data_IF_900639933279
#
_entry.id   IF_900639933279
#
_cell.length_a   1.000
_cell.length_b   1.000
_cell.length_c   1.000
_cell.angle_alpha   90.00
_cell.angle_beta   90.00
_cell.angle_gamma   90.00
#
_symmetry.space_group_name_H-M   'P 1'
#
loop_
_entity.id
_entity.type
_entity.pdbx_description
1 polymer ?
#
# COMPACT_ATOMS: atom_id res chain seq x y z
N UNK A 1 -28.07 -1.09 1.60
CA UNK A 1 -27.97 0.33 1.69
C UNK A 1 -25.96 0.88 1.58
N UNK A 2 -26.06 1.99 1.23
CA UNK A 2 -24.78 2.61 1.22
C UNK A 2 -23.75 3.18 2.52
N UNK A 3 -22.79 2.54 2.84
CA UNK A 3 -22.21 3.14 4.00
C UNK A 3 -20.65 4.13 3.35
N UNK A 4 -20.34 4.92 3.41
CA UNK A 4 -19.55 6.13 3.33
C UNK A 4 -18.71 6.02 4.19
N UNK A 5 -16.73 6.22 3.79
CA UNK A 5 -15.93 6.25 4.99
C UNK A 5 -14.94 7.05 4.13
N UNK A 6 -14.29 7.91 4.49
CA UNK A 6 -13.44 8.89 4.50
C UNK A 6 -12.22 8.18 5.84
N UNK A 7 -11.00 8.41 4.95
CA UNK A 7 -10.11 7.60 5.74
C UNK A 7 -8.34 8.57 5.34
N UNK A 8 -7.76 8.82 6.54
CA UNK A 8 -6.66 9.65 6.85
C UNK A 8 -5.76 8.18 6.42
N UNK A 9 -4.82 8.25 5.21
CA UNK A 9 -3.94 7.13 4.83
C UNK A 9 -2.40 8.11 5.02
N UNK A 10 -1.47 7.06 5.57
CA UNK A 10 -0.46 7.28 5.28
C UNK A 10 0.62 6.54 4.68
N UNK A 11 1.55 6.48 3.93
CA UNK A 11 2.45 5.85 3.36
C UNK A 11 4.05 5.27 4.20
N UNK A 12 4.40 4.90 4.29
CA UNK A 12 5.90 4.45 4.77
C UNK A 12 6.73 4.00 3.76
N UNK A 13 8.07 3.91 4.35
CA UNK A 13 9.10 3.42 3.17
C UNK A 13 9.14 2.05 2.85
N UNK A 14 8.56 1.13 3.11
CA UNK A 14 8.01 -0.31 2.50
C UNK A 14 7.29 -0.12 0.98
N UNK A 15 6.68 1.49 1.01
CA UNK A 15 6.07 1.62 -0.10
C UNK A 15 6.76 2.85 -1.26
N UNK A 16 7.80 3.04 -1.14
CA UNK A 16 8.96 4.12 -1.58
C UNK A 16 8.40 5.41 -1.14
N UNK A 17 7.80 5.61 -0.17
CA UNK A 17 7.83 6.82 0.41
C UNK A 17 9.18 7.60 1.57
N UNK A 18 9.10 8.81 1.52
CA UNK A 18 10.46 9.42 2.06
C UNK A 18 10.11 9.04 3.48
N UNK A 19 11.83 9.23 4.25
CA UNK A 19 11.68 9.39 5.86
C UNK A 19 10.33 10.08 6.39
N UNK A 20 9.92 10.94 6.44
CA UNK A 20 8.91 11.48 7.15
C UNK A 20 7.76 10.98 5.89
N UNK A 21 7.76 9.93 5.41
CA UNK A 21 6.69 9.28 5.12
C UNK A 21 5.32 10.30 3.92
N UNK A 22 4.30 10.01 4.01
CA UNK A 22 3.71 10.85 2.86
C UNK A 22 1.98 10.28 3.50
N UNK A 23 1.47 11.24 3.13
CA UNK A 23 -0.11 11.51 3.56
C UNK A 23 -0.92 11.56 2.11
N UNK A 24 -2.09 10.72 2.58
CA UNK A 24 -3.08 10.66 1.58
C UNK A 24 -4.87 10.80 2.06
N UNK A 25 -5.51 11.03 1.22
CA UNK A 25 -7.04 11.21 1.60
C UNK A 25 -7.65 9.90 0.60
N UNK A 26 -8.83 8.70 1.12
CA UNK A 26 -9.16 7.66 0.46
C UNK A 26 -10.88 7.87 0.96
N UNK A 27 -11.51 8.35 -0.27
CA UNK A 27 -12.93 8.68 -0.12
C UNK A 27 -13.56 7.15 -0.89
N UNK A 28 -14.16 6.21 0.35
CA UNK A 28 -14.74 4.93 -0.12
C UNK A 28 -16.43 4.97 -0.07
N UNK A 29 -16.81 3.81 -0.43
CA UNK A 29 -18.16 3.35 -0.24
C UNK A 29 -18.25 1.84 -0.04
N UNK A 30 -18.91 1.43 0.79
CA UNK A 30 -19.33 -0.26 0.92
C UNK A 30 -20.14 -0.48 0.23
N UNK A 31 -20.23 -1.19 -0.58
CA UNK A 31 -21.42 -1.92 -1.13
C UNK A 31 -22.02 -3.25 -0.56
N UNK A 32 -23.18 -2.93 0.34
CA UNK A 32 -23.50 -3.86 1.33
C UNK A 32 -24.09 -5.66 1.01
N UNK A 33 -24.22 -5.38 -0.53
CA UNK A 33 -24.18 -6.60 -1.10
C UNK A 33 -23.32 -7.58 -1.43
N UNK A 34 -22.43 -6.72 -1.96
CA UNK A 34 -21.28 -7.40 -2.37
C UNK A 34 -20.36 -7.78 -0.92
N UNK A 35 -20.72 -7.20 0.12
CA UNK A 35 -20.01 -6.90 1.02
C UNK A 35 -18.55 -6.80 0.80
N UNK A 36 -18.40 -5.56 0.16
CA UNK A 36 -16.82 -4.82 -0.06
C UNK A 36 -16.65 -3.46 0.24
N UNK A 37 -15.43 -2.93 0.41
CA UNK A 37 -15.18 -1.28 0.38
C UNK A 37 -14.33 -1.13 -0.33
N UNK A 38 -14.72 -0.35 -1.10
CA UNK A 38 -14.43 0.13 -2.77
C UNK A 38 -13.86 1.74 -3.03
N UNK A 39 -12.68 2.05 -2.67
CA UNK A 39 -12.35 3.83 -3.06
C UNK A 39 -12.64 4.09 -4.34
N UNK A 40 -13.96 5.21 -4.30
CA UNK A 40 -14.21 6.11 -5.19
C UNK A 40 -13.16 7.09 -5.82
N UNK A 41 -12.38 7.81 -4.54
CA UNK A 41 -11.23 8.69 -5.12
C UNK A 41 -10.41 8.59 -3.89
N UNK A 42 -8.85 9.18 -4.20
CA UNK A 42 -7.52 9.60 -3.28
C UNK A 42 -7.53 10.96 -3.60
N UNK A 43 -6.71 11.29 -2.56
CA UNK A 43 -6.67 12.48 -2.67
C UNK A 43 -5.07 13.02 -2.05
N UNK A 44 -4.28 13.76 -2.92
CA UNK A 44 -3.09 13.77 -1.76
C UNK A 44 -2.19 15.28 -2.41
N UNK A 45 -0.84 15.29 -2.17
CA UNK A 45 -0.28 17.13 -1.98
C UNK A 45 0.68 16.41 -2.43
N UNK A 46 1.99 16.59 -3.26
CA UNK A 46 3.02 16.58 -3.67
C UNK A 46 3.78 17.74 -4.08
N UNK A 47 4.77 17.68 -3.37
CA UNK A 47 5.87 19.10 -3.29
C UNK A 47 6.32 19.02 -5.03
N UNK A 48 6.44 20.16 -5.64
CA UNK A 48 7.29 20.14 -7.00
C UNK A 48 8.27 20.36 -6.70
N UNK A 49 9.22 19.23 -7.66
CA UNK A 49 10.73 19.54 -7.79
C UNK A 49 11.39 20.67 -7.74
N UNK A 50 12.58 21.51 -7.11
CA UNK A 50 12.90 23.02 -7.71
C UNK A 50 13.70 22.45 -8.77
N UNK A 51 12.97 23.79 -9.54
CA UNK A 51 14.68 24.08 -10.38
C UNK A 51 15.69 25.15 -10.14
N UNK A 52 15.77 25.61 -9.10
CA UNK A 52 16.76 26.90 -8.42
C UNK A 52 17.52 26.13 -7.49
N UNK A 53 17.96 25.44 -7.23
CA UNK A 53 18.68 24.68 -6.18
C UNK A 53 20.14 24.87 -6.42
N UNK A 54 20.44 25.67 -6.40
CA UNK A 54 22.00 26.06 -6.54
C UNK A 54 22.79 25.76 -5.34
N UNK A 55 22.68 25.38 -4.22
CA UNK A 55 23.57 24.88 -3.45
C UNK A 55 23.81 23.38 -2.76
N UNK A 56 25.33 22.95 -3.13
CA UNK A 56 25.56 21.84 -3.24
C UNK A 56 25.92 20.55 -2.06
N UNK A 57 25.55 21.32 -0.58
CA UNK A 57 25.96 21.01 0.30
C UNK A 57 24.47 20.36 0.81
N UNK A 58 23.63 21.38 0.57
CA UNK A 58 21.91 20.83 0.86
C UNK A 58 22.05 19.84 -0.06
N UNK A 59 22.07 19.99 -1.83
CA UNK A 59 21.51 19.05 -2.90
C UNK A 59 22.16 17.51 -2.00
N UNK A 60 23.41 17.71 -1.45
CA UNK A 60 24.28 16.22 -1.07
C UNK A 60 23.42 16.20 0.49
N UNK A 61 23.51 16.66 1.46
CA UNK A 61 22.95 16.07 2.05
C UNK A 61 21.01 15.73 1.89
N UNK A 62 20.14 16.14 1.08
CA UNK A 62 19.02 15.53 0.64
C UNK A 62 18.65 14.42 0.22
N UNK A 63 20.35 14.30 -0.83
CA UNK A 63 20.71 13.05 -1.54
C UNK A 63 20.99 12.03 -0.53
N UNK A 64 21.65 11.94 0.42
CA UNK A 64 22.02 10.95 1.65
C UNK A 64 20.80 10.37 2.45
N UNK A 65 19.80 11.59 2.83
CA UNK A 65 18.24 11.17 3.71
C UNK A 65 17.40 10.40 2.81
N UNK A 66 17.57 11.07 1.08
CA UNK A 66 16.69 10.48 0.35
C UNK A 66 15.12 11.47 0.52
N UNK A 67 15.61 12.52 0.24
CA UNK A 67 14.49 13.87 0.40
C UNK A 67 14.77 14.05 -0.74
N UNK A 68 13.81 14.24 -1.90
CA UNK A 68 13.61 15.00 -2.88
C UNK A 68 13.12 16.23 -2.85
N UNK A 69 13.06 16.81 -1.88
CA UNK A 69 11.80 17.97 -1.47
C UNK A 69 12.40 19.10 -1.25
N UNK A 70 11.54 20.38 -1.40
CA UNK A 70 12.63 21.57 -1.16
C UNK A 70 12.38 21.82 0.17
N UNK A 71 13.51 22.59 1.18
CA UNK A 71 13.80 22.71 2.32
C UNK A 71 13.09 24.27 2.41
N UNK A 72 12.95 24.59 1.52
CA UNK A 72 12.03 26.60 1.23
C UNK A 72 12.12 26.66 -0.11
N UNK A 73 10.81 27.97 -0.39
CA UNK A 73 10.42 28.53 -1.83
C UNK A 73 9.99 28.08 -2.71
N UNK A 74 9.11 26.41 -3.10
CA UNK A 74 8.72 25.98 -3.87
C UNK A 74 6.89 25.62 -3.21
N UNK A 75 5.82 25.18 -4.26
CA UNK A 75 4.76 25.01 -3.92
C UNK A 75 4.10 23.38 -4.37
N UNK A 76 3.18 22.89 -3.33
CA UNK A 76 3.14 21.73 -3.82
C UNK A 76 1.69 21.45 -4.68
N UNK A 77 1.24 20.48 -5.30
CA UNK A 77 -0.04 20.31 -6.23
C UNK A 77 -0.45 19.38 -5.56
N UNK A 78 -2.24 19.48 -6.07
CA UNK A 78 -3.50 18.19 -5.01
C UNK A 78 -3.45 17.52 -6.53
N UNK A 79 -3.37 16.24 -6.02
CA UNK A 79 -3.65 15.18 -7.49
C UNK A 79 -4.05 13.84 -7.08
N UNK A 80 -4.63 12.90 -7.57
CA UNK A 80 -5.10 11.70 -7.21
C UNK A 80 -3.99 10.54 -6.95
N UNK A 81 -3.93 10.01 -5.69
CA UNK A 81 -2.86 9.10 -5.92
C UNK A 81 -2.98 7.74 -6.77
N UNK A 82 -1.58 7.17 -6.94
CA UNK A 82 -1.45 6.24 -7.88
C UNK A 82 -1.51 5.08 -7.64
N UNK A 83 -2.29 3.91 -8.03
CA UNK A 83 -2.92 3.02 -7.24
C UNK A 83 -1.36 1.98 -7.09
N UNK A 84 -0.44 2.06 -7.86
CA UNK A 84 0.78 1.31 -7.89
C UNK A 84 1.60 0.70 -7.34
N UNK A 85 1.41 1.15 -5.77
CA UNK A 85 2.01 0.69 -4.39
C UNK A 85 0.82 0.50 -3.26
N UNK A 86 0.06 0.95 -3.49
CA UNK A 86 -1.33 0.91 -2.65
C UNK A 86 -1.75 -0.86 -2.28
N UNK A 87 -1.23 -1.67 -2.96
CA UNK A 87 -1.65 -3.22 -2.81
C UNK A 87 -0.52 -4.18 -2.57
N UNK A 88 0.52 -3.41 -2.31
CA UNK A 88 1.84 -4.47 -1.92
C UNK A 88 1.41 -5.05 -0.40
N UNK A 89 0.16 -4.43 -0.02
CA UNK A 89 0.32 -5.35 1.20
C UNK A 89 0.80 -5.23 2.60
N UNK A 90 1.95 -4.11 2.54
CA UNK A 90 2.97 -3.37 3.65
C UNK A 90 2.61 -2.11 3.77
N UNK A 91 3.03 -1.40 4.29
CA UNK A 91 2.96 0.04 4.46
C UNK A 91 2.34 1.06 4.41
N UNK A 92 1.13 0.69 4.64
CA UNK A 92 -0.37 1.88 4.25
C UNK A 92 -0.82 1.92 5.35
N UNK A 93 -0.50 2.87 6.50
CA UNK A 93 -1.45 2.97 7.29
C UNK A 93 -2.54 4.19 8.10
N UNK A 94 -3.51 4.14 8.67
CA UNK A 94 -4.72 4.86 8.47
C UNK A 94 -5.52 5.22 9.55
N UNK A 95 -6.46 6.18 9.57
CA UNK A 95 -7.80 5.87 10.18
C UNK A 95 -8.92 6.28 9.88
N UNK A 96 -10.00 5.38 10.14
CA UNK A 96 -11.11 5.56 9.27
C UNK A 96 -12.48 6.38 9.96
N UNK A 97 -13.06 6.86 9.28
CA UNK A 97 -14.31 7.36 9.76
C UNK A 97 -15.61 7.14 9.13
N UNK A 98 -16.74 6.59 9.58
CA UNK A 98 -17.93 6.82 8.76
C UNK A 98 -18.36 7.91 8.40
N UNK A 99 -18.95 8.41 7.19
CA UNK A 99 -19.06 9.80 7.21
C UNK A 99 -20.62 9.71 6.53
N UNK A 100 -20.96 10.95 6.34
CA UNK A 100 -22.29 10.59 5.55
C UNK A 100 -21.54 10.96 3.81
N UNK A 101 -22.67 10.99 3.50
CA UNK A 101 -23.09 10.95 1.64
C UNK A 101 -22.28 12.00 1.21
N UNK A 102 -22.94 13.61 2.19
CA UNK A 102 -22.94 14.76 1.70
C UNK A 102 -21.53 15.34 2.19
N UNK A 103 -21.04 14.67 3.26
CA UNK A 103 -19.70 14.73 3.99
C UNK A 103 -18.44 14.53 2.92
N UNK A 104 -18.68 13.22 2.20
CA UNK A 104 -17.92 12.37 1.63
C UNK A 104 -17.37 13.38 0.09
N UNK A 105 -18.87 13.91 -0.15
CA UNK A 105 -18.87 15.12 -1.87
C UNK A 105 -18.39 15.62 -1.78
N UNK A 106 -19.02 16.23 -0.15
CA UNK A 106 -18.30 18.05 0.09
C UNK A 106 -16.40 17.78 0.24
N UNK A 107 -16.25 16.49 0.89
CA UNK A 107 -14.73 16.40 1.18
C UNK A 107 -13.91 16.41 -0.61
N UNK A 108 -14.54 15.63 -1.53
CA UNK A 108 -14.19 15.88 -2.85
C UNK A 108 -14.12 16.92 -3.64
N UNK A 109 -15.37 17.82 -3.47
CA UNK A 109 -15.35 18.97 -4.12
C UNK A 109 -14.20 20.04 -3.57
N UNK A 110 -13.78 19.90 -2.33
CA UNK A 110 -12.72 20.72 -1.81
C UNK A 110 -11.65 20.37 -2.37
N UNK A 111 -11.25 19.26 -2.32
CA UNK A 111 -10.19 18.77 -3.19
C UNK A 111 -10.00 19.29 -4.59
N UNK A 112 -11.06 19.01 -5.58
CA UNK A 112 -11.43 19.25 -7.13
C UNK A 112 -11.36 20.69 -6.73
N UNK A 113 -12.04 21.37 -5.91
CA UNK A 113 -11.85 23.28 -5.78
C UNK A 113 -9.94 23.65 -6.05
N UNK A 114 -9.52 22.87 -5.02
CA UNK A 114 -8.00 23.30 -4.56
C UNK A 114 -7.38 22.92 -6.32
N UNK A 115 -7.41 21.90 -6.96
CA UNK A 115 -6.92 21.72 -7.66
C UNK A 115 -7.25 22.68 -9.07
N UNK A 116 -8.49 23.18 -9.17
CA UNK A 116 -8.95 24.02 -10.28
C UNK A 116 -8.29 25.67 -9.70
N UNK A 117 -8.47 25.74 -8.65
CA UNK A 117 -7.68 26.96 -8.31
C UNK A 117 -6.16 27.17 -8.93
N UNK A 118 -5.32 26.12 -8.16
CA UNK A 118 -3.91 25.74 -8.66
C UNK A 118 -3.80 25.47 -10.41
N UNK A 119 -4.55 25.18 -10.74
CA UNK A 119 -4.67 25.13 -12.72
C UNK A 119 -4.53 26.35 -13.08
N UNK A 120 -5.63 27.40 -12.43
CA UNK A 120 -6.25 28.84 -12.85
C UNK A 120 -4.53 29.66 -12.64
N UNK A 121 -4.33 29.38 -11.78
CA UNK A 121 -3.06 29.84 -10.88
C UNK A 121 -1.91 30.00 -12.00
N UNK A 122 -1.47 28.58 -12.35
CA UNK A 122 -0.37 28.47 -12.65
C UNK A 122 -0.70 28.58 -14.31
N UNK A 123 -1.72 28.70 -14.93
CA UNK A 123 -2.18 29.09 -16.29
C UNK A 123 -1.68 30.98 -16.36
N UNK A 124 -2.28 31.19 -15.49
CA UNK A 124 -2.27 32.44 -15.27
C UNK A 124 -1.16 33.39 -15.56
N UNK A 125 -0.22 32.60 -14.29
CA UNK A 125 1.23 33.07 -13.93
C UNK A 125 2.03 32.83 -15.12
N UNK A 126 1.96 31.82 -16.02
CA UNK A 126 2.71 31.19 -17.48
C UNK A 126 2.24 32.28 -18.57
N UNK A 127 1.07 32.94 -18.57
CA UNK A 127 1.09 33.48 -19.31
C UNK A 127 1.59 35.53 -19.39
N UNK A 128 1.28 35.57 -17.77
CA UNK A 128 1.76 36.48 -17.42
C UNK A 128 3.51 37.01 -17.56
N UNK A 129 4.05 35.89 -17.20
CA UNK A 129 5.74 35.60 -17.49
C UNK A 129 6.35 35.43 -18.65
N UNK A 130 5.10 35.01 -19.53
CA UNK A 130 5.60 34.68 -21.27
C UNK A 130 6.02 33.68 -21.34
N UNK A 131 5.95 32.69 -19.95
CA UNK A 131 6.92 31.06 -19.92
C UNK A 131 6.24 30.14 -21.49
N UNK A 132 6.82 29.51 -21.42
CA UNK A 132 6.86 27.92 -22.47
C UNK A 132 7.06 26.82 -21.87
N UNK A 133 6.04 25.87 -22.40
CA UNK A 133 6.35 24.57 -21.92
C UNK A 133 7.36 24.06 -22.40
N UNK A 134 8.56 23.43 -21.96
CA UNK A 134 9.83 22.99 -22.45
C UNK A 134 9.52 21.20 -21.79
N UNK A 135 9.75 20.57 -22.85
CA UNK A 135 10.18 19.19 -23.16
C UNK A 135 8.23 18.36 -22.36
N UNK A 136 9.06 17.45 -21.50
CA UNK A 136 7.51 16.67 -20.85
C UNK A 136 7.46 17.23 -19.34
N UNK A 137 6.67 18.05 -18.85
CA UNK A 137 5.98 17.91 -17.82
C UNK A 137 5.62 16.88 -17.08
N UNK A 138 5.88 17.35 -15.55
CA UNK A 138 5.39 15.41 -14.80
C UNK A 138 3.90 16.13 -13.92
N UNK A 139 3.71 17.38 -13.75
CA UNK A 139 2.62 18.27 -13.36
C UNK A 139 1.50 18.59 -13.58
N UNK A 140 2.09 19.86 -14.28
CA UNK A 140 1.57 21.27 -15.32
C UNK A 140 2.31 21.72 -16.14
N UNK A 141 1.67 22.57 -17.66
CA UNK A 141 2.88 23.39 -18.01
C UNK A 141 3.26 24.26 -17.52
N UNK A 142 5.06 23.94 -18.23
CA UNK A 142 5.71 24.80 -17.14
C UNK A 142 6.19 24.96 -15.67
N UNK A 143 6.17 23.60 -15.00
CA UNK A 143 6.48 22.87 -14.19
C UNK A 143 8.18 22.86 -13.61
N UNK A 144 8.89 23.45 -14.33
CA UNK A 144 10.09 23.89 -14.64
C UNK A 144 10.53 25.26 -14.45
N UNK A 145 9.54 25.69 -14.07
CA UNK A 145 9.36 27.25 -13.82
C UNK A 145 8.46 27.58 -12.16
N UNK A 146 8.30 26.29 -11.83
CA UNK A 146 7.53 26.40 -10.24
C UNK A 146 7.68 27.05 -9.63
N UNK A 147 9.23 27.70 -9.17
CA UNK A 147 9.16 29.15 -8.39
C UNK A 147 9.04 29.51 -8.76
N UNK A 148 9.59 30.55 -9.91
CA UNK A 148 8.98 31.70 -10.53
C UNK A 148 7.32 31.91 -10.51
N UNK A 149 6.66 30.76 -10.44
CA UNK A 149 4.99 30.88 -11.30
C UNK A 149 4.81 31.16 -9.89
N UNK A 150 5.42 30.04 -8.42
CA UNK A 150 4.77 30.65 -7.56
C UNK A 150 4.63 31.97 -6.79
N UNK A 151 6.24 32.49 -6.63
CA UNK A 151 5.85 33.74 -6.27
C UNK A 151 5.44 35.08 -7.34
N UNK A 152 5.27 34.86 -8.24
CA UNK A 152 3.82 35.40 -9.14
C UNK A 152 3.02 35.33 -8.53
N UNK A 153 2.45 34.25 -7.85
CA UNK A 153 1.23 34.29 -7.44
C UNK A 153 1.16 34.72 -5.96
N UNK A 154 2.41 34.67 -5.18
CA UNK A 154 2.39 35.25 -3.78
C UNK A 154 2.02 36.56 -3.86
N UNK A 155 3.03 37.38 -4.64
CA UNK A 155 2.66 38.70 -4.93
C UNK A 155 1.38 39.14 -5.70
N UNK A 156 0.78 38.49 -6.75
CA UNK A 156 -0.45 38.78 -6.66
C UNK A 156 -1.52 38.81 -5.96
N UNK A 157 -1.48 37.80 -4.96
CA UNK A 157 -2.73 37.27 -3.68
C UNK A 157 -2.32 38.51 -2.78
N UNK A 158 -1.20 39.01 -2.37
CA UNK A 158 -0.58 39.87 -1.50
C UNK A 158 -1.90 41.27 -2.27
N UNK A 159 -1.31 41.49 -3.67
CA UNK A 159 -2.01 43.09 -4.10
C UNK A 159 -3.43 42.83 -4.31
N UNK A 160 -4.27 41.75 -4.04
CA UNK A 160 -5.62 41.52 -4.54
C UNK A 160 -6.48 41.30 -2.75
N UNK A 161 -5.31 41.24 -1.71
CA UNK A 161 -5.63 40.98 -0.60
C UNK A 161 -6.48 39.30 -0.04
N UNK A 162 -5.60 38.16 -0.66
CA UNK A 162 -6.56 37.20 -0.82
C UNK A 162 -5.10 36.30 -0.13
N UNK A 163 -5.61 34.75 -0.32
CA UNK A 163 -4.95 34.03 -0.16
C UNK A 163 -3.87 33.78 -1.20
N UNK A 164 -3.17 32.82 -1.49
CA UNK A 164 -2.55 32.00 -2.67
C UNK A 164 -3.19 31.11 -2.84
N UNK A 165 -3.20 31.03 -4.30
CA UNK A 165 -4.31 29.57 -4.58
C UNK A 165 -3.40 27.99 -4.65
N UNK A 166 -1.83 28.59 -5.16
CA UNK A 166 -0.64 28.05 -4.49
C UNK A 166 -0.09 27.41 -3.30
N UNK A 167 0.04 26.86 -2.60
CA UNK A 167 -0.09 26.05 -1.18
C UNK A 167 1.58 26.00 -0.92
N UNK A 168 2.62 26.45 -0.33
CA UNK A 168 3.82 25.80 -0.09
C UNK A 168 4.14 24.38 -0.10
N UNK A 169 5.04 23.88 0.01
CA UNK A 169 5.76 22.64 0.04
C UNK A 169 7.14 22.62 0.57
N UNK A 170 7.20 22.82 2.18
CA UNK A 170 8.69 22.84 2.34
C UNK A 170 8.43 22.09 3.80
N UNK A 171 10.00 21.92 4.23
CA UNK A 171 10.27 21.38 6.02
C UNK A 171 10.54 22.29 7.04
N UNK A 172 10.83 23.25 6.32
CA UNK A 172 10.99 24.42 7.47
C UNK A 172 11.54 24.30 8.34
N UNK A 173 12.76 23.65 8.78
CA UNK A 173 13.37 23.20 10.14
C UNK A 173 13.75 24.54 11.19
N UNK A 174 12.92 24.54 12.16
CA UNK A 174 13.14 25.66 13.18
C UNK A 174 14.31 24.63 14.37
N UNK A 175 14.81 25.90 15.12
CA UNK A 175 15.30 25.34 16.17
C UNK A 175 14.52 25.54 18.01
N UNK A 176 14.07 24.84 18.34
CA UNK A 176 13.46 25.06 19.51
C UNK A 176 14.58 24.72 20.58
N UNK A 177 13.97 24.72 21.88
CA UNK A 177 14.62 24.33 23.03
C UNK A 177 15.09 23.28 23.55
N UNK A 178 14.18 22.16 22.60
CA UNK A 178 14.15 20.92 23.09
C UNK A 178 14.94 20.61 21.72
N UNK A 179 15.36 21.25 20.21
CA UNK A 179 16.38 20.85 19.30
C UNK A 179 15.10 21.04 18.29
N UNK A 180 16.08 20.56 17.23
CA UNK A 180 15.24 20.75 15.85
C UNK A 180 13.73 20.43 15.81
N UNK A 181 12.72 21.09 15.33
CA UNK A 181 11.17 20.77 15.05
C UNK A 181 11.11 20.79 13.64
N UNK A 182 10.15 20.47 13.16
CA UNK A 182 9.37 20.52 11.53
C UNK A 182 7.81 21.47 11.85
N UNK A 183 7.26 21.89 13.57
CA UNK A 183 5.76 22.38 13.13
C UNK A 183 5.64 23.45 12.03
N UNK A 184 6.74 24.08 11.53
CA UNK A 184 6.29 25.47 10.72
C UNK A 184 6.46 24.91 9.31
N UNK A 185 6.49 23.39 9.06
CA UNK A 185 6.63 23.00 7.57
C UNK A 185 5.28 22.94 6.91
N UNK A 186 5.41 23.21 5.97
CA UNK A 186 3.93 22.98 4.99
C UNK A 186 4.11 22.00 3.82
N UNK A 187 3.12 20.46 4.29
CA UNK A 187 3.49 19.22 3.81
C UNK A 187 2.38 19.00 3.32
N UNK A 188 2.81 17.24 2.77
CA UNK A 188 1.20 16.66 2.37
C UNK A 188 -0.19 16.94 3.26
N UNK A 189 0.39 16.71 4.36
CA UNK A 189 -0.21 16.65 6.02
C UNK A 189 -1.06 17.71 6.32
N UNK A 190 -0.47 19.04 6.47
CA UNK A 190 -0.88 20.04 6.58
C UNK A 190 -2.22 20.27 5.51
N UNK A 191 -1.72 20.29 4.35
CA UNK A 191 -2.73 20.68 3.18
C UNK A 191 -4.06 19.82 3.31
N UNK A 192 -3.58 18.36 4.01
CA UNK A 192 -5.03 17.33 3.76
C UNK A 192 -5.50 18.16 5.14
N UNK A 193 -5.26 18.70 6.10
CA UNK A 193 -5.34 18.73 7.32
C UNK A 193 -6.19 19.89 7.08
N UNK A 194 -6.00 20.79 7.02
CA UNK A 194 -6.88 22.50 5.87
C UNK A 194 -7.78 21.94 5.79
N UNK A 195 -8.60 20.64 4.84
CA UNK A 195 -9.59 20.33 3.97
C UNK A 195 -10.48 19.10 5.06
N UNK A 196 -9.57 18.58 5.53
CA UNK A 196 -10.33 17.62 6.88
C UNK A 196 -11.28 18.37 7.48
N UNK A 197 -10.39 19.07 8.28
CA UNK A 197 -10.67 20.03 9.05
C UNK A 197 -12.52 20.47 9.05
N UNK A 198 -12.37 20.93 7.78
CA UNK A 198 -13.83 21.49 7.41
C UNK A 198 -15.16 20.31 7.52
N UNK A 199 -14.83 19.19 7.31
CA UNK A 199 -15.51 17.81 7.09
C UNK A 199 -15.67 17.37 8.46
N UNK A 200 -14.21 16.79 9.45
CA UNK A 200 -14.19 16.23 10.51
C UNK A 200 -14.29 16.93 11.81
N UNK A 201 -14.44 16.37 12.70
CA UNK A 201 -14.51 17.17 14.16
C UNK A 201 -13.56 17.87 14.81
N UNK A 202 -13.51 18.70 16.22
CA UNK A 202 -11.80 19.22 16.08
C UNK A 202 -11.42 17.67 17.01
N UNK A 203 -12.17 16.88 17.39
CA UNK A 203 -11.50 15.66 17.98
C UNK A 203 -10.86 14.91 17.22
N UNK A 204 -11.67 14.94 16.19
CA UNK A 204 -11.28 14.07 15.17
C UNK A 204 -9.51 14.44 14.38
N UNK A 205 -9.57 15.89 14.09
CA UNK A 205 -8.73 16.33 13.88
C UNK A 205 -7.60 16.40 14.43
N UNK A 206 -7.53 16.54 15.77
CA UNK A 206 -6.52 16.47 17.24
C UNK A 206 -5.98 15.39 17.31
N UNK A 207 -6.85 13.82 17.11
CA UNK A 207 -5.92 12.31 16.90
C UNK A 207 -5.13 12.44 15.60
N UNK A 208 -5.19 13.26 14.79
CA UNK A 208 -4.79 13.02 13.23
C UNK A 208 -3.20 13.92 13.67
N UNK A 209 -3.61 14.98 14.79
CA UNK A 209 -2.54 15.89 14.55
C UNK A 209 -1.55 16.14 15.42
N UNK A 210 -1.39 14.58 16.35
CA UNK A 210 0.11 14.82 17.14
C UNK A 210 1.51 15.49 16.66
N UNK A 211 1.73 15.32 15.47
CA UNK A 211 2.60 16.24 14.96
C UNK A 211 1.63 16.56 14.12
N UNK A 212 2.34 18.01 13.62
CA UNK A 212 0.67 18.64 12.61
C UNK A 212 0.89 18.72 11.61
N UNK A 213 2.24 18.46 11.08
CA UNK A 213 3.21 18.75 10.23
C UNK A 213 3.33 17.42 9.12
N UNK A 214 4.09 15.99 10.12
CA UNK A 214 4.74 15.18 9.48
C UNK A 214 3.90 13.88 9.37
N UNK A 215 3.82 13.38 8.65
CA UNK A 215 2.76 12.06 8.70
C UNK A 215 3.34 10.92 9.20
N UNK A 216 4.38 10.63 9.63
CA UNK A 216 5.23 9.39 9.81
C UNK A 216 4.60 10.03 11.70
N UNK A 217 4.48 11.08 12.19
CA UNK A 217 3.58 10.87 13.48
C UNK A 217 2.75 11.65 13.76
N UNK A 218 1.99 10.88 13.21
CA UNK A 218 0.04 11.46 13.08
C UNK A 218 -0.26 10.66 14.67
N UNK A 219 0.38 9.93 14.75
CA UNK A 219 -0.24 8.70 16.11
C UNK A 219 -0.70 7.69 15.91
N UNK A 220 -1.27 6.86 16.43
CA UNK A 220 -1.57 5.02 16.37
C UNK A 220 -2.52 5.58 15.08
N UNK A 221 -1.97 4.22 14.30
CA UNK A 221 -2.61 4.07 13.04
C UNK A 221 -2.87 2.40 12.59
N UNK A 222 -3.91 2.10 12.48
CA UNK A 222 -4.02 0.63 11.84
C UNK A 222 -3.17 0.38 10.53
N UNK A 223 -2.32 -0.85 10.35
CA UNK A 223 -2.65 -1.43 8.94
C UNK A 223 -3.32 -1.47 8.29
N UNK A 224 -3.89 -1.27 6.86
CA UNK A 224 -4.71 -1.33 5.78
C UNK A 224 -4.14 -1.86 4.96
N UNK A 225 -4.86 -2.94 4.01
CA UNK A 225 -5.26 -3.74 3.36
C UNK A 225 -5.67 -3.62 1.92
N UNK A 226 -4.92 -3.20 1.11
CA UNK A 226 -5.82 -3.22 -0.25
C UNK A 226 -5.15 -4.24 -1.31
N UNK A 227 -6.97 -4.15 -2.09
CA UNK A 227 -5.92 -5.36 -3.85
C UNK A 227 -6.76 -3.73 -4.84
N UNK A 228 -5.89 -3.85 -5.43
CA UNK A 228 -6.20 -3.71 -6.71
C UNK A 228 -6.88 -4.57 -7.65
N UNK A 229 -7.76 -4.38 -8.64
CA UNK A 229 -8.56 -5.18 -9.64
C UNK A 229 -8.79 -4.62 -10.89
N UNK A 230 -8.82 -5.44 -12.09
CA UNK A 230 -8.71 -4.60 -13.17
C UNK A 230 -7.41 -5.42 -14.09
N UNK A 231 -7.47 -4.84 -15.35
CA UNK A 231 -6.41 -5.22 -16.27
C UNK A 231 -5.42 -5.04 -15.48
N UNK A 232 -4.16 -5.28 -16.06
CA UNK A 232 -2.41 -5.55 -15.71
C UNK A 232 -1.81 -5.05 -17.23
N UNK A 233 -0.54 -3.85 -16.57
CA UNK A 233 -0.05 -3.15 -17.35
C UNK A 233 1.61 -3.37 -17.32
N UNK A 234 2.54 -3.25 -18.35
CA UNK A 234 3.87 -2.80 -17.92
C UNK A 234 4.35 -1.65 -17.55
N UNK A 235 5.02 -1.58 -16.56
CA UNK A 235 5.70 -0.73 -15.90
C UNK A 235 7.14 -0.62 -15.89
N UNK A 236 7.19 0.54 -16.53
CA UNK A 236 9.06 0.75 -16.23
C UNK A 236 9.39 1.57 -15.06
N UNK A 237 10.05 0.88 -14.17
CA UNK A 237 9.95 1.64 -12.73
C UNK A 237 11.95 2.79 -13.35
N UNK A 238 11.51 3.63 -12.29
CA UNK A 238 13.31 4.48 -12.55
C UNK A 238 14.35 3.95 -12.42
N UNK A 239 14.62 2.84 -11.61
CA UNK A 239 15.52 1.82 -12.31
C UNK A 239 15.81 1.30 -13.63
N UNK A 240 14.62 1.31 -14.37
CA UNK A 240 14.85 0.15 -15.59
C UNK A 240 14.04 -0.81 -15.71
N UNK A 241 13.77 -1.32 -14.44
CA UNK A 241 13.27 -2.70 -14.23
C UNK A 241 11.63 -2.67 -14.65
N UNK A 242 11.60 -3.60 -15.61
CA UNK A 242 10.29 -3.74 -15.93
C UNK A 242 9.08 -4.58 -14.84
N UNK A 243 8.02 -4.27 -14.57
CA UNK A 243 7.04 -4.71 -13.43
C UNK A 243 5.73 -4.73 -14.22
N UNK A 244 5.12 -5.79 -13.73
CA UNK A 244 3.38 -6.07 -13.90
C UNK A 244 2.57 -5.71 -12.95
N UNK A 245 1.80 -4.26 -13.29
CA UNK A 245 0.80 -3.20 -12.54
C UNK A 245 -0.11 -2.78 -12.71
N UNK A 246 -1.31 -3.16 -11.94
CA UNK A 246 -2.39 -1.88 -12.09
C UNK A 246 -2.26 -0.61 -12.16
N UNK A 247 -2.78 -0.33 -12.87
CA UNK A 247 -2.69 1.21 -13.24
C UNK A 247 -4.17 2.13 -12.48
N UNK A 248 -4.14 3.16 -11.62
CA UNK A 248 -4.91 3.60 -11.04
C UNK A 248 -5.65 4.65 -12.36
N UNK A 249 -5.48 5.57 -13.09
CA UNK A 249 -5.64 6.01 -13.94
C UNK A 249 -6.87 5.32 -15.02
N UNK A 250 -6.58 3.78 -15.04
CA UNK A 250 -7.47 3.16 -16.08
C UNK A 250 -8.94 3.02 -15.54
N UNK A 251 -9.89 3.68 -15.87
CA UNK A 251 -11.44 3.23 -15.23
C UNK A 251 -11.81 1.74 -15.13
N UNK A 252 -10.74 0.88 -15.33
CA UNK A 252 -11.55 -0.24 -15.35
C UNK A 252 -10.85 -1.08 -14.34
N UNK A 253 -9.78 0.15 -13.71
CA UNK A 253 -8.81 -0.54 -12.34
C UNK A 253 -9.54 0.29 -11.23
N UNK A 254 -9.88 -0.80 -10.00
CA UNK A 254 -10.43 -0.41 -8.77
C UNK A 254 -9.66 -0.84 -8.00
N UNK A 255 -9.90 -0.11 -6.80
CA UNK A 255 -9.07 -0.23 -5.53
C UNK A 255 -10.07 -0.78 -4.39
N UNK A 256 -9.45 -1.77 -3.28
CA UNK A 256 -10.53 -2.76 -3.02
C UNK A 256 -9.92 -2.73 -1.34
N UNK A 257 -10.55 -2.72 -0.02
CA UNK A 257 -10.14 -2.94 1.28
C UNK A 257 -10.10 -4.79 1.14
N UNK A 258 -8.96 -5.31 1.33
CA UNK A 258 -9.13 -6.52 1.81
C UNK A 258 -9.05 -7.16 3.25
N UNK A 259 -9.42 -6.33 4.27
CA UNK A 259 -10.00 -6.77 5.33
C UNK A 259 -10.70 -5.22 6.14
N UNK A 260 -12.15 -5.24 6.36
CA UNK A 260 -12.82 -3.96 7.42
C UNK A 260 -12.27 -3.59 8.08
N UNK A 261 -12.12 -2.29 8.34
CA UNK A 261 -11.31 -1.38 8.83
C UNK A 261 -11.84 -1.44 10.59
N UNK A 262 -10.59 -1.67 11.19
CA UNK A 262 -10.36 -2.48 12.72
C UNK A 262 -10.74 -0.76 13.63
N UNK A 263 -9.59 -0.46 12.88
CA UNK A 263 -9.76 1.39 13.68
C UNK A 263 -11.01 1.99 12.80
N UNK A 264 -11.72 1.84 13.22
CA UNK A 264 -13.01 3.09 12.36
C UNK A 264 -13.62 3.75 13.46
N UNK A 265 -13.83 4.97 13.30
CA UNK A 265 -15.08 5.95 14.03
C UNK A 265 -16.09 5.63 13.68
N UNK A 266 -17.60 4.85 13.99
CA UNK A 266 -18.52 4.76 13.20
C UNK A 266 -19.70 4.60 14.39
N UNK A 267 -20.52 4.37 13.15
CA UNK A 267 -22.19 3.87 14.19
C UNK A 267 -21.39 2.25 14.56
N UNK A 268 -21.97 2.00 15.86
CA UNK A 268 -22.32 0.86 16.96
C UNK A 268 -22.41 -0.26 15.71
N UNK A 269 -23.41 -0.45 15.06
CA UNK A 269 -23.58 -1.23 14.14
C UNK A 269 -22.60 -1.71 12.67
N UNK A 270 -21.99 -0.68 12.03
CA UNK A 270 -20.34 -0.87 11.44
C UNK A 270 -19.02 -1.16 12.26
N UNK A 271 -19.26 -1.13 13.61
CA UNK A 271 -18.57 -1.75 14.66
C UNK A 271 -18.56 -3.04 14.82
N UNK A 272 -19.26 -3.31 14.86
CA UNK A 272 -20.31 -4.43 15.66
C UNK A 272 -19.97 -5.31 14.24
N UNK A 273 -19.89 -4.88 13.15
CA UNK A 273 -20.28 -5.70 11.65
C UNK A 273 -18.62 -5.76 11.04
N UNK A 274 -17.66 -4.94 11.74
CA UNK A 274 -16.16 -4.80 11.13
C UNK A 274 -15.74 -5.93 12.35
N UNK A 275 -16.02 -5.59 13.47
CA UNK A 275 -14.83 -6.60 14.62
C UNK A 275 -14.42 -7.81 14.33
N UNK A 276 -12.92 -7.74 14.10
CA UNK A 276 -12.78 -8.92 14.54
C UNK A 276 -11.66 -9.52 16.07
N UNK A 277 -12.36 -10.35 16.20
CA UNK A 277 -11.48 -11.03 18.12
C UNK A 277 -9.97 -10.44 18.03
N UNK A 278 -9.72 -10.21 18.87
CA UNK A 278 -8.15 -9.88 19.12
C UNK A 278 -7.29 -10.96 18.78
N UNK A 279 -7.29 -12.46 19.07
CA UNK A 279 -6.16 -13.17 18.87
C UNK A 279 -6.37 -13.30 17.45
N UNK A 280 -7.23 -13.27 17.01
CA UNK A 280 -7.33 -13.18 15.02
C UNK A 280 -6.76 -12.39 14.23
N UNK A 281 -7.20 -10.93 14.76
CA UNK A 281 -6.55 -9.80 14.06
C UNK A 281 -5.61 -9.58 13.66
N UNK A 282 -4.22 -9.83 14.97
CA UNK A 282 -2.94 -9.82 14.01
C UNK A 282 -2.36 -10.98 13.25
N UNK A 283 -2.81 -11.88 12.51
CA UNK A 283 -2.34 -13.24 12.39
C UNK A 283 -3.40 -13.06 11.20
N UNK A 284 -4.53 -12.44 10.97
CA UNK A 284 -5.02 -12.12 9.59
C UNK A 284 -4.00 -11.15 8.95
N UNK A 285 -3.46 -10.07 9.52
CA UNK A 285 -3.13 -8.82 8.92
C UNK A 285 -1.55 -9.19 9.04
N UNK A 286 -1.36 -10.38 9.30
CA UNK A 286 0.42 -10.87 9.11
C UNK A 286 0.09 -11.84 7.71
N UNK A 287 -1.06 -12.84 7.68
CA UNK A 287 -1.58 -13.46 6.24
C UNK A 287 -1.49 -12.78 5.28
N UNK A 288 -2.29 -11.97 5.12
CA UNK A 288 -2.75 -10.91 4.31
C UNK A 288 -1.47 -10.16 3.65
N UNK A 289 -0.93 -9.66 4.52
CA UNK A 289 0.28 -8.63 4.34
C UNK A 289 1.43 -9.62 3.58
N UNK A 290 1.85 -11.46 3.88
CA UNK A 290 2.59 -12.41 3.03
C UNK A 290 1.78 -12.63 2.37
N UNK A 291 0.61 -12.91 2.02
CA UNK A 291 -0.10 -13.19 0.78
C UNK A 291 0.12 -11.91 -0.51
N UNK A 292 -0.50 -10.89 -0.25
CA UNK A 292 -0.07 -9.54 -1.14
C UNK A 292 1.28 -9.58 -1.80
N UNK A 293 2.41 -9.50 -0.49
CA UNK A 293 3.96 -9.83 -0.40
C UNK A 293 4.23 -10.81 -2.15
N UNK A 294 3.78 -12.02 -1.66
CA UNK A 294 3.97 -13.22 -2.67
C UNK A 294 2.98 -13.37 -3.56
N UNK A 295 2.07 -12.68 -4.22
CA UNK A 295 1.39 -12.48 -5.36
C UNK A 295 2.08 -11.14 -5.89
N UNK A 296 2.76 -10.14 -5.34
CA UNK A 296 3.93 -9.12 -6.15
C UNK A 296 5.03 -9.95 -6.31
N UNK A 297 5.54 -10.91 -6.06
CA UNK A 297 6.93 -11.74 -5.87
C UNK A 297 6.28 -12.35 -7.23
N UNK A 298 5.15 -13.29 -7.10
CA UNK A 298 5.13 -14.30 -8.23
C UNK A 298 5.10 -13.52 -9.22
N UNK A 299 4.22 -12.75 -9.29
CA UNK A 299 4.05 -12.09 -10.67
C UNK A 299 4.71 -10.98 -11.65
N UNK A 300 5.70 -11.10 -10.83
CA UNK A 300 6.84 -10.00 -11.42
C UNK A 300 8.79 -10.75 -11.40
N UNK A 301 8.12 -11.76 -10.96
CA UNK A 301 9.00 -13.05 -11.63
C UNK A 301 9.49 -13.61 -12.57
N UNK A 302 10.37 -13.53 -13.32
CA UNK A 302 10.44 -13.95 -14.86
C UNK A 302 10.67 -15.63 -14.74
N UNK A 303 9.88 -16.27 -15.77
CA UNK A 303 9.56 -17.87 -15.66
C UNK A 303 9.76 -18.63 -17.24
N UNK A 304 10.44 -19.40 -17.25
CA UNK A 304 9.82 -20.26 -18.36
C UNK A 304 8.54 -20.37 -19.27
N UNK A 305 8.57 -20.37 -20.67
CA UNK A 305 7.24 -20.32 -21.14
C UNK A 305 6.02 -21.72 -20.43
N UNK A 306 6.56 -22.58 -19.68
CA UNK A 306 6.31 -24.30 -19.67
C UNK A 306 5.84 -23.36 -18.34
N UNK A 307 5.91 -22.90 -17.57
CA UNK A 307 5.55 -22.40 -16.17
C UNK A 307 4.72 -21.42 -16.13
N UNK A 308 4.93 -20.68 -16.95
CA UNK A 308 3.36 -18.91 -16.90
C UNK A 308 2.18 -19.77 -16.29
N UNK A 309 1.71 -20.58 -16.61
CA UNK A 309 0.20 -20.89 -16.73
C UNK A 309 0.51 -21.37 -15.14
N UNK A 310 1.28 -22.35 -14.66
CA UNK A 310 1.44 -22.87 -13.40
C UNK A 310 1.26 -21.34 -12.12
N UNK A 311 2.64 -20.78 -12.61
CA UNK A 311 2.18 -19.20 -12.44
C UNK A 311 0.76 -18.14 -11.84
N UNK A 312 0.64 -18.20 -13.31
CA UNK A 312 -0.37 -17.73 -12.98
C UNK A 312 -1.70 -18.05 -12.45
N UNK A 313 -2.02 -19.61 -11.86
CA UNK A 313 -2.47 -20.35 -11.66
C UNK A 313 -2.78 -19.97 -9.83
N UNK A 314 -1.23 -19.98 -9.38
CA UNK A 314 -0.97 -19.88 -7.90
C UNK A 314 -0.85 -18.38 -7.53
N UNK A 315 -0.69 -17.52 -8.64
CA UNK A 315 -0.82 -16.14 -8.23
C UNK A 315 -2.71 -16.05 -7.68
N UNK A 316 -3.93 -16.39 -8.70
CA UNK A 316 -4.78 -16.73 -8.89
C UNK A 316 -5.25 -17.24 -7.04
N UNK A 317 -4.92 -17.84 -6.95
CA UNK A 317 -5.28 -18.60 -5.53
C UNK A 317 -4.36 -18.25 -4.71
N UNK A 318 -3.08 -17.53 -4.46
CA UNK A 318 -2.90 -16.33 -3.65
C UNK A 318 -3.73 -15.69 -3.26
N UNK A 319 -4.63 -15.00 -4.45
CA UNK A 319 -5.57 -13.73 -4.80
C UNK A 319 -6.47 -14.13 -4.02
N UNK A 320 -7.17 -14.86 -4.64
CA UNK A 320 -8.29 -16.06 -3.71
C UNK A 320 -8.53 -16.00 -1.94
N UNK A 321 -7.43 -16.71 -1.78
CA UNK A 321 -6.74 -16.56 0.16
C UNK A 321 -6.94 -15.33 0.67
N UNK A 322 -6.51 -13.90 -0.16
CA UNK A 322 -6.40 -12.99 0.74
C UNK A 322 -7.99 -11.95 0.66
N UNK A 323 -8.89 -12.58 -0.87
CA UNK A 323 -10.21 -11.74 -0.53
C UNK A 323 -10.64 -12.20 0.48
N UNK A 324 -10.64 -13.86 0.83
CA UNK A 324 -11.48 -14.34 1.27
C UNK A 324 -11.14 -13.74 2.66
N UNK A 325 -10.69 -13.05 3.66
CA UNK A 325 -10.35 -12.79 4.65
C UNK A 325 -11.40 -11.46 4.97
N UNK A 326 -11.85 -10.69 3.84
CA UNK A 326 -12.59 -10.27 3.76
C UNK A 326 -14.44 -10.13 4.57
N UNK A 327 -14.80 -11.39 3.88
CA UNK A 327 -16.10 -12.17 4.47
C UNK A 327 -15.68 -12.23 6.07
N UNK A 328 -15.89 -11.67 7.06
CA UNK A 328 -16.31 -11.58 8.11
C UNK A 328 -17.51 -12.43 8.71
N UNK A 329 -17.38 -13.56 9.02
CA UNK A 329 -18.97 -14.34 9.27
C UNK A 329 -19.24 -13.39 10.45
N UNK A 330 -20.68 -12.28 10.68
CA UNK A 330 -20.61 -12.12 11.63
C UNK A 330 -21.67 -12.78 13.06
N UNK A 331 -21.48 -12.66 14.03
CA UNK A 331 -22.22 -12.82 15.03
C UNK A 331 -23.63 -12.43 14.68
N UNK A 332 -24.03 -13.33 14.91
CA UNK A 332 -26.15 -13.52 15.49
C UNK A 332 -25.99 -12.45 16.73
N UNK A 333 -26.92 -11.73 17.05
CA UNK A 333 -27.23 -10.88 18.40
C UNK A 333 -26.64 -11.21 19.16
N UNK A 334 -26.15 -10.89 20.06
CA UNK A 334 -25.47 -11.46 21.61
C UNK A 334 -26.29 -11.65 22.02
N UNK A 335 -26.67 -13.04 22.34
CA UNK A 335 -28.09 -13.62 23.43
C UNK A 335 -28.49 -12.50 24.78
N UNK A 336 -29.59 -12.81 24.70
CA UNK A 336 -30.05 -12.06 25.65
C UNK A 336 -29.88 -12.08 26.92
N UNK A 337 -30.38 -11.09 28.17
CA UNK A 337 -29.71 -11.03 28.94
C UNK A 337 -30.24 -12.62 30.24
N UNK A 338 -31.48 -13.12 29.73
CA UNK A 338 -31.78 -14.31 30.15
C UNK A 338 -30.98 -15.66 29.97
N UNK A 339 -30.42 -15.40 28.92
CA UNK A 339 -29.69 -16.39 28.13
C UNK A 339 -28.28 -16.53 28.32
N UNK A 340 -27.12 -15.20 28.87
CA UNK A 340 -26.04 -15.39 30.19
C UNK A 340 -26.14 -15.49 31.03
N UNK A 341 -27.69 -15.46 31.92
CA UNK A 341 -27.34 -15.80 33.16
C UNK A 341 -27.53 -17.71 33.45
N UNK A 342 -27.17 -18.56 32.55
CA UNK A 342 -27.86 -19.93 32.98
C UNK A 342 -26.10 -20.17 33.11
N UNK A 343 -26.32 -21.34 33.94
CA UNK A 343 -25.27 -21.82 34.14
C UNK A 343 -24.48 -23.10 33.27
N UNK A 344 -25.83 -23.28 32.57
CA UNK A 344 -25.42 -24.18 31.29
C UNK A 344 -24.92 -23.42 29.92
N UNK A 345 -25.10 -22.00 30.23
CA UNK A 345 -24.52 -20.73 28.89
C UNK A 345 -22.77 -21.17 28.42
N UNK A 346 -22.50 -21.17 30.24
CA UNK A 346 -21.23 -21.00 30.95
C UNK A 346 -20.18 -22.13 30.91
N UNK A 347 -20.67 -23.50 30.54
CA UNK A 347 -20.35 -24.51 30.39
C UNK A 347 -19.82 -24.69 28.52
N UNK A 348 -20.69 -24.56 27.64
CA UNK A 348 -20.99 -24.59 26.09
C UNK A 348 -20.37 -22.64 25.91
N UNK A 349 -20.19 -21.69 26.69
CA UNK A 349 -19.74 -20.94 26.06
C UNK A 349 -17.73 -20.91 25.91
N UNK A 350 -17.59 -22.10 25.90
CA UNK A 350 -15.82 -22.41 25.85
C UNK A 350 -15.78 -22.82 24.40
N UNK A 351 -16.86 -23.68 23.62
CA UNK A 351 -17.00 -24.41 22.39
C UNK A 351 -17.01 -22.59 21.30
N UNK A 352 -15.87 -22.58 20.40
CA UNK A 352 -15.88 -22.09 19.16
C UNK A 352 -17.56 -22.09 18.33
N UNK A 353 -17.63 -20.84 18.30
CA UNK A 353 -18.92 -20.48 17.64
C UNK A 353 -18.49 -20.74 15.76
N UNK A 354 -19.82 -21.38 15.78
CA UNK A 354 -19.37 -21.43 14.02
C UNK A 354 -18.49 -20.43 13.17
N UNK A 355 -18.81 -19.12 13.29
CA UNK A 355 -17.99 -18.45 12.94
C UNK A 355 -16.55 -17.89 13.39
N UNK A 356 -16.35 -18.33 14.73
CA UNK A 356 -15.08 -18.33 15.06
C UNK A 356 -14.71 -19.68 14.55
N UNK A 357 -15.10 -20.37 14.03
CA UNK A 357 -14.61 -21.55 13.84
C UNK A 357 -14.17 -21.89 12.14
N UNK A 358 -15.16 -21.11 11.69
CA UNK A 358 -15.00 -20.84 9.66
C UNK A 358 -13.68 -19.38 9.71
N UNK A 359 -13.52 -18.87 10.76
CA UNK A 359 -12.31 -17.69 10.53
C UNK A 359 -11.02 -18.88 11.03
N UNK A 360 -11.36 -19.31 12.11
CA UNK A 360 -9.78 -20.39 12.56
C UNK A 360 -9.66 -21.26 11.01
N UNK A 361 -10.46 -21.83 10.83
CA UNK A 361 -10.79 -22.91 9.17
C UNK A 361 -9.42 -21.93 8.64
N UNK A 362 -10.24 -20.99 8.08
CA UNK A 362 -9.24 -19.89 6.76
C UNK A 362 -8.18 -19.50 7.25
N UNK A 363 -7.88 -18.87 8.45
CA UNK A 363 -6.64 -19.08 9.32
C UNK A 363 -5.25 -19.79 8.92
N UNK A 364 -5.99 -20.96 9.26
CA UNK A 364 -5.46 -22.77 9.41
C UNK A 364 -4.82 -22.99 7.74
N UNK A 365 -6.37 -23.25 6.83
CA UNK A 365 -5.76 -23.44 5.57
C UNK A 365 -4.67 -22.34 4.70
N UNK A 366 -4.65 -21.05 5.23
CA UNK A 366 -3.57 -20.36 4.58
C UNK A 366 -1.87 -20.38 5.04
N UNK A 367 -2.28 -20.99 6.84
CA UNK A 367 -1.23 -21.42 7.55
C UNK A 367 -0.32 -22.33 6.59
N UNK A 368 -0.94 -23.30 6.56
CA UNK A 368 -0.63 -24.42 5.74
C UNK A 368 -0.79 -24.44 4.13
N UNK A 369 -0.78 -23.07 3.80
CA UNK A 369 -0.80 -22.84 2.22
C UNK A 369 0.71 -22.22 1.90
N UNK A 370 1.16 -21.15 2.87
CA UNK A 370 2.39 -20.81 3.50
C UNK A 370 3.36 -21.46 3.61
N UNK A 371 2.84 -22.75 4.36
CA UNK A 371 4.12 -23.76 5.02
C UNK A 371 4.34 -24.29 3.77
N UNK A 372 3.41 -24.73 2.93
CA UNK A 372 3.74 -25.01 1.65
C UNK A 372 4.39 -24.46 0.83
N UNK A 373 4.28 -23.50 0.71
CA UNK A 373 5.11 -22.73 -0.65
C UNK A 373 6.57 -22.29 0.15
N UNK A 374 6.79 -22.53 1.28
CA UNK A 374 8.34 -22.31 1.66
C UNK A 374 9.07 -23.39 1.56
N UNK A 375 8.19 -24.66 2.63
CA UNK A 375 8.74 -26.25 2.01
C UNK A 375 9.59 -26.48 0.36
N UNK A 376 8.20 -26.11 -0.41
CA UNK A 376 8.76 -26.29 -1.70
C UNK A 376 10.07 -25.21 -2.19
N UNK A 377 10.30 -24.26 -1.67
CA UNK A 377 11.45 -23.55 -2.12
C UNK A 377 12.54 -23.86 -1.20
N UNK A 378 12.90 -24.54 -0.35
CA UNK A 378 13.68 -25.05 0.82
C UNK A 378 14.07 -26.55 -0.27
N UNK A 379 12.78 -27.05 0.05
CA UNK A 379 13.33 -28.84 -0.40
C UNK A 379 13.80 -28.50 -1.83
N UNK A 380 15.15 -29.14 -1.77
CA UNK A 380 16.09 -29.36 -3.33
C UNK A 380 14.90 -30.86 -4.15
N UNK A 381 14.39 -30.65 -5.17
CA UNK A 381 14.33 -30.85 -6.36
C UNK A 381 15.49 -30.82 -7.23
N UNK A 382 16.52 -31.98 -7.62
CA UNK A 382 17.17 -32.01 -8.31
C UNK A 382 16.73 -31.80 -10.00
N UNK A 383 16.64 -30.41 -11.02
CA UNK A 383 15.82 -30.43 -11.42
C UNK A 383 16.44 -31.10 -12.75
N UNK A 384 17.80 -31.64 -12.70
CA UNK A 384 17.70 -33.31 -13.91
C UNK A 384 17.12 -34.39 -13.61
N UNK A 385 16.71 -35.35 -12.66
CA UNK A 385 15.81 -35.70 -12.53
C UNK A 385 14.42 -35.44 -13.24
N UNK A 386 13.75 -33.84 -13.09
CA UNK A 386 12.01 -33.73 -13.77
C UNK A 386 12.93 -33.59 -15.20
N UNK A 387 13.80 -32.91 -15.44
CA UNK A 387 14.12 -32.43 -16.82
C UNK A 387 15.34 -32.84 -17.36
N UNK A 388 15.19 -34.24 -18.09
CA UNK A 388 16.89 -34.37 -19.39
C UNK A 388 16.08 -32.93 -20.41
N UNK A 389 16.35 -32.24 -20.32
CA UNK A 389 17.04 -30.84 -21.62
C UNK A 389 17.21 -31.70 -22.73
N UNK A 390 18.27 -33.02 -22.55
CA UNK A 390 18.79 -33.50 -23.89
C UNK A 390 17.78 -34.71 -24.85
N UNK A 391 16.53 -34.66 -24.72
CA UNK A 391 15.54 -35.81 -25.21
C UNK A 391 15.24 -34.97 -26.02
N UNK A 392 15.15 -34.73 -27.49
CA UNK A 392 14.39 -34.68 -28.68
C UNK A 392 13.19 -35.53 -28.94
N UNK A 393 11.68 -35.00 -28.67
CA UNK A 393 10.75 -35.30 -29.45
C UNK A 393 9.83 -36.07 -27.81
N UNK A 394 10.26 -35.54 -26.48
CA UNK A 394 9.44 -36.10 -25.30
C UNK A 394 9.04 -34.74 -24.89
N UNK A 395 7.52 -34.53 -25.07
CA UNK A 395 6.56 -34.02 -24.03
C UNK A 395 6.87 -34.38 -22.79
N UNK A 396 7.08 -33.03 -21.36
CA UNK A 396 7.32 -33.66 -19.94
C UNK A 396 5.77 -33.68 -19.19
N UNK A 397 5.93 -35.37 -18.77
CA UNK A 397 4.30 -35.48 -17.64
C UNK A 397 5.52 -34.81 -16.89
N UNK A 398 4.14 -33.97 -16.23
CA UNK A 398 4.69 -32.89 -15.30
C UNK A 398 4.69 -33.42 -13.75
N UNK A 399 5.68 -33.60 -12.43
CA UNK A 399 5.81 -33.80 -11.24
C UNK A 399 4.61 -34.25 -11.28
N UNK A 400 4.09 -34.98 -9.95
CA UNK A 400 2.96 -35.01 -9.42
C UNK A 400 2.59 -33.45 -8.43
N UNK A 401 2.99 -32.77 -9.01
CA UNK A 401 3.05 -31.18 -8.22
C UNK A 401 3.38 -29.62 -9.07
N UNK A 402 2.90 -29.35 -9.81
CA UNK A 402 3.66 -28.22 -10.37
C UNK A 402 4.16 -26.88 -9.92
N UNK A 403 3.16 -26.50 -8.70
CA UNK A 403 3.21 -25.84 -8.21
C UNK A 403 5.14 -25.86 -7.00
N UNK A 404 5.02 -27.05 -7.13
CA UNK A 404 6.62 -27.63 -6.14
C UNK A 404 7.28 -27.39 -7.33
N UNK A 405 6.92 -27.70 -8.65
CA UNK A 405 8.71 -27.45 -10.10
C UNK A 405 8.26 -25.89 -10.03
N UNK A 406 7.37 -25.25 -10.11
CA UNK A 406 7.75 -23.68 -10.28
C UNK A 406 8.13 -22.85 -8.88
N UNK A 407 8.09 -23.97 -7.46
CA UNK A 407 9.05 -23.22 -6.43
C UNK A 407 10.87 -23.61 -6.38
N UNK A 408 10.85 -24.47 -7.46
CA UNK A 408 12.34 -25.66 -7.16
C UNK A 408 12.86 -24.30 -8.74
N UNK A 409 12.03 -24.19 -9.59
CA UNK A 409 12.49 -23.20 -10.83
C UNK A 409 12.62 -21.63 -10.04
N UNK A 410 12.25 -21.43 -8.88
CA UNK A 410 12.57 -19.80 -9.19
C UNK A 410 14.47 -19.57 -8.48
N UNK A 411 14.81 -18.32 -9.50
CA UNK A 411 16.01 -17.76 -8.98
C UNK A 411 16.22 -17.77 -7.34
N UNK A 412 17.47 -17.82 -7.03
CA UNK A 412 18.44 -18.15 -6.05
C UNK A 412 18.05 -16.50 -4.71
N UNK A 413 17.31 -15.65 -5.54
CA UNK A 413 17.08 -14.48 -4.99
C UNK A 413 15.32 -14.21 -4.98
N UNK A 414 14.84 -14.98 -5.83
CA UNK A 414 13.32 -14.99 -5.02
C UNK A 414 13.26 -16.32 -4.36
N UNK A 415 14.30 -17.02 -4.24
CA UNK A 415 13.69 -18.25 -3.13
C UNK A 415 13.94 -16.80 -1.49
N UNK A 416 15.27 -16.53 -1.34
CA UNK A 416 15.91 -15.18 -0.02
C UNK A 416 13.98 -14.44 -0.04
N UNK A 417 14.08 -14.15 -0.71
CA UNK A 417 12.83 -13.14 -0.82
C UNK A 417 11.41 -13.69 -0.22
N UNK A 418 11.21 -15.04 -1.04
CA UNK A 418 9.73 -16.09 -0.71
C UNK A 418 10.41 -15.82 0.76
N UNK A 419 11.14 -16.57 1.54
CA UNK A 419 11.73 -16.94 2.85
C UNK A 419 11.52 -15.64 4.03
N UNK A 420 12.18 -14.76 3.59
CA UNK A 420 12.31 -13.19 4.32
C UNK A 420 10.50 -12.92 4.36
N UNK A 421 9.24 -12.89 2.93
CA UNK A 421 8.13 -12.58 3.38
C UNK A 421 7.49 -13.40 4.13
N UNK A 422 7.74 -14.97 3.98
CA UNK A 422 7.37 -16.01 5.24
C UNK A 422 8.04 -15.47 6.71
N UNK A 423 9.10 -14.66 6.80
CA UNK A 423 9.78 -14.35 8.38
C UNK A 423 10.27 -15.61 8.20
N UNK A 424 11.16 -16.54 7.58
CA UNK A 424 11.54 -17.65 7.67
C UNK A 424 13.06 -17.40 7.22
N UNK A 425 14.30 -18.57 7.66
CA UNK A 425 15.54 -18.40 7.40
C UNK A 425 15.27 -19.63 5.97
N UNK A 426 15.81 -18.78 4.61
CA UNK A 426 16.29 -19.64 3.58
C UNK A 426 17.71 -20.89 3.88
N UNK A 427 17.61 -21.99 3.62
CA UNK A 427 18.72 -23.00 3.72
C UNK A 427 19.53 -23.43 2.74
N UNK A 428 20.44 -23.03 2.32
CA UNK A 428 21.30 -23.08 1.00
C UNK A 428 21.59 -25.22 1.18
N UNK A 429 20.88 -25.46 -0.10
CA UNK A 429 21.42 -26.79 -0.14
C UNK A 429 23.13 -27.38 0.17
N UNK A 430 22.88 -28.46 1.04
CA UNK A 430 24.49 -28.51 1.19
C UNK A 430 24.54 -29.16 -0.22
N UNK A 431 25.64 -28.95 -1.32
CA UNK A 431 26.09 -29.73 -2.13
C UNK A 431 27.13 -30.94 -1.06
N UNK A 432 26.56 -31.99 -1.48
CA UNK A 432 27.04 -33.57 -1.24
C UNK A 432 28.36 -33.26 -1.81
N UNK A 433 29.10 -33.29 -1.41
CA UNK A 433 30.95 -32.86 -2.00
C UNK A 433 30.82 -34.13 -2.50
N UNK A 434 30.90 -34.56 -4.04
CA UNK A 434 31.39 -35.71 -4.81
C UNK A 434 32.10 -37.00 -4.20
N UNK A 435 31.48 -38.12 -3.47
CA UNK A 435 32.98 -38.52 -2.93
C UNK A 435 33.53 -39.27 -4.36
N UNK A 436 35.25 -39.00 -3.84
CA UNK A 436 36.35 -39.62 -5.00
C UNK A 436 35.92 -40.99 -4.53
N UNK A 437 35.16 -41.71 -6.18
CA UNK A 437 35.76 -42.73 -5.58
C UNK A 437 36.92 -43.23 -5.91
N UNK A 438 37.69 -43.35 -4.88
CA UNK A 438 39.51 -43.90 -5.19
C UNK A 438 38.98 -45.46 -5.77
N UNK A 439 39.36 -45.13 -7.01
CA UNK A 439 39.92 -46.50 -7.98
C UNK A 439 41.41 -47.00 -7.20
N UNK A 440 41.27 -47.78 -6.11
CA UNK A 440 41.86 -48.39 -5.72
C UNK A 440 42.64 -50.13 -6.33
N UNK A 441 43.15 -49.82 -7.56
CA UNK A 441 43.87 -50.78 -8.76
C UNK A 441 43.97 -52.27 -8.13
N UNK A 442 43.12 -52.73 -8.39
CA UNK A 442 43.44 -54.19 -8.46
C UNK A 442 44.43 -54.67 -9.52
N UNK A 443 45.51 -55.00 -9.09
CA UNK A 443 46.90 -55.35 -9.60
C UNK A 443 47.38 -56.35 -9.06
N UNK A 444 47.35 -57.63 -9.23
CA UNK A 444 47.83 -58.74 -8.91
C UNK A 444 48.90 -59.04 -9.98
#
# INVERSE_FOLDING_TARGET
MKTYFLSYVVTDQKVESNVFWHSCVFLSEMDDEKNEIKVLRTWSFYGIPSTTENNAVVKYLKSKVGLKLDLAGNHGWFTEEVYRFLDLGVGIHGVNFEVSEANLWKTDSLFQNKVRDQIAATEEAAKALNLKPQGKWKRYPCDDHSAEIFEYEKKKAKEEGRESRLQPFDLSPSLGWTGPHFYDASTCKSQIMDILSQVLTEKQIARLTVHPTIPRWSGPMEDLYWETRGPIEEHTKSSGEIVLSRNGTNPAVGLYALLPFQEVEASPEIINRFRIEEPYCGQIKKQISQLKQLEWLFRNTKMSEPLKGTRDQLVEKIVGYSRAFFDISHKANPPSDEEQSSFVYSFFYNSETPQQKKLSDKIKEVGQFLDSLYTGAVEHWDMNWLYPFNQIGKTPTPADDPVKLLLCALPKDKKHKLCEILERHYFEPQHEAESQVEQEGFHM
#
